data_IF_238726476549
#
_entry.id   IF_238726476549
#
_cell.length_a   1.000
_cell.length_b   1.000
_cell.length_c   1.000
_cell.angle_alpha   90.00
_cell.angle_beta   90.00
_cell.angle_gamma   90.00
#
_symmetry.space_group_name_H-M   'P 1'
#
loop_
_entity.id
_entity.type
_entity.pdbx_description
1 polymer ?
#
# COMPACT_ATOMS: atom_id res chain seq x y z
N UNK A 1 31.51 25.02 -54.79
CA UNK A 1 32.05 24.94 -53.78
C UNK A 1 31.55 25.94 -52.81
N UNK A 2 31.76 25.01 -51.91
CA UNK A 2 32.00 25.34 -50.05
C UNK A 2 30.89 26.26 -49.70
N UNK A 3 30.12 25.46 -48.36
CA UNK A 3 29.70 26.18 -47.45
C UNK A 3 30.35 26.13 -46.43
N UNK A 4 31.27 26.60 -46.40
CA UNK A 4 31.86 27.11 -44.47
C UNK A 4 30.52 28.25 -43.64
N UNK A 5 29.97 27.65 -42.48
CA UNK A 5 30.34 27.36 -41.47
C UNK A 5 29.81 28.56 -40.14
N UNK A 6 29.35 28.31 -39.37
CA UNK A 6 29.47 29.43 -37.89
C UNK A 6 27.95 30.77 -37.91
N UNK A 7 27.12 29.89 -37.11
CA UNK A 7 26.89 29.76 -35.45
C UNK A 7 26.68 30.97 -35.26
N UNK A 8 25.38 31.42 -34.56
CA UNK A 8 25.00 31.53 -32.88
C UNK A 8 23.93 32.00 -32.29
N UNK A 9 23.86 31.15 -31.26
CA UNK A 9 22.84 31.43 -30.51
C UNK A 9 21.27 31.16 -30.24
N UNK A 10 20.49 30.65 -29.52
CA UNK A 10 19.49 30.91 -28.63
C UNK A 10 19.44 29.60 -27.73
N UNK A 11 19.66 30.27 -26.30
CA UNK A 11 19.71 29.41 -25.08
C UNK A 11 18.43 28.74 -24.65
N UNK A 12 18.69 27.38 -25.37
CA UNK A 12 17.41 26.78 -24.71
C UNK A 12 17.32 26.57 -23.31
N UNK A 13 16.08 27.16 -22.54
CA UNK A 13 15.55 27.62 -21.30
C UNK A 13 15.52 25.80 -20.03
N UNK A 14 16.06 25.82 -19.00
CA UNK A 14 16.33 25.48 -18.09
C UNK A 14 14.90 24.91 -18.23
N UNK A 15 14.39 24.12 -18.14
CA UNK A 15 13.52 23.09 -17.33
C UNK A 15 13.72 22.87 -15.93
N UNK A 16 13.41 23.60 -15.33
CA UNK A 16 13.57 23.67 -13.69
C UNK A 16 12.33 22.17 -13.25
N UNK A 17 12.95 20.73 -13.48
CA UNK A 17 11.68 20.13 -12.71
C UNK A 17 11.79 20.19 -11.12
N UNK A 18 10.04 21.42 -10.77
CA UNK A 18 9.86 21.38 -9.73
C UNK A 18 9.62 20.13 -8.97
N UNK A 19 10.04 19.48 -7.91
CA UNK A 19 9.85 18.93 -7.03
C UNK A 19 8.23 19.12 -6.48
N UNK A 20 7.38 18.59 -7.01
CA UNK A 20 6.21 18.44 -6.51
C UNK A 20 5.78 17.54 -5.94
N UNK A 21 6.18 17.73 -4.34
CA UNK A 21 5.62 16.82 -3.18
C UNK A 21 4.34 16.74 -3.44
N UNK A 22 3.40 15.75 -4.25
CA UNK A 22 2.31 16.39 -3.93
C UNK A 22 1.99 15.81 -2.22
N UNK A 23 1.70 16.63 -1.07
CA UNK A 23 1.31 16.65 -0.05
C UNK A 23 -0.13 16.37 -0.09
N UNK A 24 -0.51 15.56 0.19
CA UNK A 24 -1.89 15.09 0.12
C UNK A 24 -2.85 15.73 1.51
N UNK A 25 -3.79 16.29 1.10
CA UNK A 25 -4.21 17.22 2.33
C UNK A 25 -4.51 16.13 3.26
N UNK A 26 -4.28 16.41 4.75
CA UNK A 26 -4.26 15.38 6.03
C UNK A 26 -6.76 15.00 6.08
N UNK A 27 -6.79 14.29 6.66
CA UNK A 27 -8.06 13.81 6.43
C UNK A 27 -8.87 15.18 7.43
N UNK A 28 -9.73 15.64 6.64
CA UNK A 28 -11.04 16.14 7.17
C UNK A 28 -12.26 15.27 7.89
N UNK A 29 -12.21 15.85 9.26
CA UNK A 29 -13.22 15.30 10.58
C UNK A 29 -14.65 14.73 10.10
N UNK A 30 -14.50 14.21 8.65
CA UNK A 30 -15.68 13.36 7.96
C UNK A 30 -15.27 12.10 7.98
N UNK A 31 -16.30 10.83 8.80
CA UNK A 31 -16.32 9.65 9.45
C UNK A 31 -16.07 9.24 7.85
N UNK A 32 -14.55 9.01 7.35
CA UNK A 32 -14.59 8.22 5.95
C UNK A 32 -15.11 7.11 5.81
N UNK A 33 -16.35 6.91 4.80
CA UNK A 33 -17.25 5.62 4.99
C UNK A 33 -15.90 4.41 4.57
N UNK A 34 -16.17 3.07 5.41
CA UNK A 34 -14.98 2.34 5.17
C UNK A 34 -15.32 1.78 4.28
N UNK A 35 -13.93 0.68 3.90
CA UNK A 35 -14.46 -0.24 2.64
C UNK A 35 -14.96 -1.73 2.96
N UNK A 36 -16.00 -1.96 3.01
CA UNK A 36 -16.14 -3.26 3.27
C UNK A 36 -16.79 -3.93 1.99
N UNK A 37 -16.61 -5.46 1.87
CA UNK A 37 -16.93 -6.36 1.08
C UNK A 37 -17.43 -7.60 2.35
N UNK A 38 -18.59 -8.16 1.66
CA UNK A 38 -19.22 -9.06 1.98
C UNK A 38 -19.03 -10.41 1.52
N UNK A 39 -18.35 -11.27 2.30
CA UNK A 39 -18.00 -12.87 1.90
C UNK A 39 -18.40 -13.66 2.86
N UNK A 40 -19.29 -14.61 2.22
CA UNK A 40 -20.01 -15.74 2.84
C UNK A 40 -20.89 -15.15 3.52
N UNK A 41 -21.63 -14.21 3.75
CA UNK A 41 -22.87 -13.38 4.86
C UNK A 41 -21.36 -12.51 5.76
N UNK A 42 -20.40 -12.43 5.80
CA UNK A 42 -19.83 -11.50 7.21
C UNK A 42 -19.27 -10.43 6.16
N UNK A 43 -18.95 -9.60 6.87
CA UNK A 43 -18.20 -8.40 6.46
C UNK A 43 -17.14 -8.06 7.14
N UNK A 44 -16.27 -8.16 5.59
CA UNK A 44 -14.61 -7.88 6.06
C UNK A 44 -14.12 -6.41 5.48
N UNK A 45 -13.34 -5.63 6.26
CA UNK A 45 -13.03 -4.44 6.01
C UNK A 45 -11.53 -4.64 5.15
N UNK A 46 -11.74 -3.68 3.62
CA UNK A 46 -10.31 -4.23 3.17
C UNK A 46 -9.55 -2.85 3.60
N UNK A 47 -8.50 -3.24 3.78
CA UNK A 47 -7.33 -2.03 3.73
C UNK A 47 -6.22 -2.61 2.63
N UNK A 48 -5.93 -1.58 1.94
CA UNK A 48 -4.85 -1.52 1.31
C UNK A 48 -4.44 -0.55 -0.03
N UNK A 49 -3.61 -0.87 -0.99
CA UNK A 49 -3.11 0.04 -2.06
C UNK A 49 -4.62 -0.07 -3.53
N UNK A 50 -4.11 0.59 -4.22
CA UNK A 50 -5.09 0.40 -5.46
C UNK A 50 -5.68 -0.93 -5.82
N UNK A 51 -5.20 -2.04 -5.31
CA UNK A 51 -5.49 -3.62 -5.94
C UNK A 51 -6.84 -3.93 -4.38
N UNK A 52 -6.75 -3.16 -3.72
CA UNK A 52 -7.52 -3.42 -2.50
C UNK A 52 -9.37 -2.60 -2.87
N UNK A 53 -8.80 -1.39 -3.19
CA UNK A 53 -9.79 -0.59 -4.22
C UNK A 53 -10.40 -1.31 -4.87
N UNK A 54 -9.66 -1.60 -6.52
CA UNK A 54 -10.08 -2.30 -7.27
C UNK A 54 -11.22 -4.04 -6.88
N UNK A 55 -10.66 -4.54 -5.54
CA UNK A 55 -11.43 -5.65 -5.56
C UNK A 55 -12.29 -4.97 -4.34
N UNK A 56 -13.14 -3.90 -3.89
CA UNK A 56 -13.92 -3.14 -3.48
C UNK A 56 -14.90 -2.88 -4.39
N UNK A 57 -13.98 -2.22 -5.40
CA UNK A 57 -15.35 -1.43 -6.72
C UNK A 57 -15.48 -3.02 -7.40
N UNK A 58 -14.76 -3.93 -7.41
CA UNK A 58 -15.26 -5.00 -8.22
C UNK A 58 -17.05 -5.79 -7.46
N UNK A 59 -16.44 -6.33 -6.06
CA UNK A 59 -17.12 -6.75 -5.77
C UNK A 59 -18.45 -5.94 -4.75
N UNK A 60 -18.40 -4.68 -5.11
CA UNK A 60 -19.63 -3.89 -4.31
C UNK A 60 -20.61 -3.77 -5.71
N UNK A 61 -19.91 -3.71 -6.86
CA UNK A 61 -20.36 -3.01 -8.55
C UNK A 61 -20.12 -1.30 -7.66
N UNK A 62 -19.71 -0.66 -7.38
CA UNK A 62 -19.11 0.49 -6.77
C UNK A 62 -18.05 1.53 -7.18
N UNK A 63 -17.45 2.59 -7.61
CA UNK A 63 -16.69 2.85 -7.97
C UNK A 63 -16.15 4.30 -7.33
N UNK A 64 -14.88 3.82 -6.32
CA UNK A 64 -14.02 5.37 -5.98
C UNK A 64 -13.20 5.59 -6.60
N UNK A 65 -12.93 6.88 -6.75
CA UNK A 65 -11.69 7.44 -7.33
C UNK A 65 -10.72 6.89 -7.08
N UNK A 66 -9.83 7.63 -5.91
CA UNK A 66 -9.10 7.42 -5.81
C UNK A 66 -8.58 6.56 -3.76
N UNK A 67 -9.62 6.21 -2.76
CA UNK A 67 -9.80 6.18 -1.90
C UNK A 67 -11.16 5.38 -1.87
N UNK A 68 -11.44 5.08 -0.71
CA UNK A 68 -12.45 4.14 0.09
C UNK A 68 -12.18 3.71 1.50
N UNK A 69 -12.54 4.35 2.86
CA UNK A 69 -11.87 3.95 3.94
C UNK A 69 -10.24 4.18 3.84
N UNK A 70 -9.84 2.54 4.10
CA UNK A 70 -8.57 2.33 4.52
C UNK A 70 -7.83 1.81 3.39
N UNK A 71 -8.27 1.51 2.20
CA UNK A 71 -8.14 1.51 0.63
C UNK A 71 -7.77 2.54 -0.18
N UNK A 72 -6.30 3.25 -0.39
CA UNK A 72 -5.86 4.47 -1.08
C UNK A 72 -5.10 3.86 -2.14
N UNK A 73 -5.42 4.60 -3.39
CA UNK A 73 -4.66 4.58 -4.52
C UNK A 73 -3.33 4.84 -4.02
N UNK A 74 -2.19 4.15 -4.42
CA UNK A 74 -0.58 4.47 -4.74
C UNK A 74 -0.26 4.65 -3.39
N UNK A 75 -1.26 4.13 -2.26
CA UNK A 75 -0.72 4.11 -0.80
C UNK A 75 0.87 3.05 -0.52
N UNK A 76 1.93 3.78 0.28
CA UNK A 76 3.00 2.79 0.91
C UNK A 76 2.14 2.13 2.27
N UNK A 77 3.00 1.31 2.73
CA UNK A 77 2.80 0.74 4.10
C UNK A 77 2.96 1.24 5.18
N UNK A 78 4.18 2.24 4.97
CA UNK A 78 4.15 3.27 5.92
C UNK A 78 3.04 4.60 5.89
N UNK A 79 1.96 4.73 4.95
CA UNK A 79 1.41 5.98 4.82
C UNK A 79 -0.30 4.74 5.15
N UNK A 80 -0.02 3.36 4.79
CA UNK A 80 -1.04 2.70 5.80
C UNK A 80 -1.39 2.80 7.37
N UNK A 81 -0.11 2.58 7.89
CA UNK A 81 0.20 2.32 9.06
C UNK A 81 -0.45 3.55 9.84
N UNK A 82 -0.21 5.09 9.07
CA UNK A 82 0.16 6.04 9.60
C UNK A 82 -1.92 6.26 9.66
N UNK A 83 -2.18 5.95 8.71
CA UNK A 83 -4.32 5.90 8.21
C UNK A 83 -4.55 5.24 9.30
N UNK A 84 -4.45 3.85 9.08
CA UNK A 84 -4.83 3.22 10.83
C UNK A 84 -4.56 3.59 12.17
N UNK A 85 -3.54 4.22 12.95
CA UNK A 85 -3.67 5.00 13.60
C UNK A 85 -4.27 6.38 13.80
N UNK A 86 -4.49 6.94 12.72
CA UNK A 86 -4.97 7.90 12.59
C UNK A 86 -6.97 7.70 12.30
N UNK A 87 -7.61 6.41 12.38
CA UNK A 87 -8.62 6.36 11.71
C UNK A 87 -9.43 5.94 13.38
N UNK A 88 -11.13 6.45 13.05
CA UNK A 88 -11.82 6.59 14.53
C UNK A 88 -11.68 5.08 14.89
N UNK A 89 -12.37 4.35 13.78
CA UNK A 89 -12.81 2.54 14.18
C UNK A 89 -11.88 1.41 12.90
N UNK A 90 -12.27 0.58 13.66
CA UNK A 90 -11.46 -0.58 12.33
C UNK A 90 -12.75 -1.50 12.49
N UNK A 91 -12.98 -2.11 11.52
CA UNK A 91 -14.10 -3.42 11.51
C UNK A 91 -13.22 -4.57 12.24
N UNK A 92 -14.26 -5.27 12.59
CA UNK A 92 -13.93 -7.00 13.01
C UNK A 92 -13.78 -7.47 12.52
N UNK A 93 -13.46 -7.83 11.57
CA UNK A 93 -12.75 -8.71 10.04
C UNK A 93 -12.11 -8.31 9.20
N UNK A 94 -10.86 -7.79 8.67
CA UNK A 94 -9.55 -7.17 8.50
C UNK A 94 -9.51 -8.70 7.16
N UNK A 95 -9.13 -7.79 5.79
CA UNK A 95 -8.51 -8.51 4.88
C UNK A 95 -7.21 -7.05 4.27
N UNK A 96 -6.32 -7.39 4.20
CA UNK A 96 -5.25 -6.96 4.15
C UNK A 96 -4.03 -7.20 3.02
N UNK A 97 -4.11 -5.89 2.03
CA UNK A 97 -2.73 -6.15 0.95
C UNK A 97 -2.56 -4.64 0.95
N UNK A 98 -0.61 -4.54 1.47
CA UNK A 98 -0.43 -3.38 0.91
C UNK A 98 1.14 -4.24 0.63
N UNK A 99 1.76 -3.33 0.13
CA UNK A 99 3.43 -3.43 -0.47
C UNK A 99 3.85 -3.21 -1.43
N UNK A 100 2.90 -2.78 -2.52
CA UNK A 100 3.07 -3.18 -3.92
C UNK A 100 3.76 -1.91 -4.45
N UNK A 101 3.30 -0.95 -3.65
CA UNK A 101 4.05 0.00 -4.11
C UNK A 101 5.34 0.35 -2.84
N UNK A 102 6.16 -0.23 -2.64
CA UNK A 102 7.31 -0.57 -2.29
C UNK A 102 8.16 -0.83 -3.24
N UNK A 103 7.69 -1.85 -4.08
CA UNK A 103 8.88 -2.25 -5.18
C UNK A 103 8.31 -1.27 -6.77
N UNK A 104 7.24 -0.35 -6.60
CA UNK A 104 6.44 0.36 -7.43
C UNK A 104 7.48 1.70 -7.84
N UNK A 105 8.41 2.05 -6.36
CA UNK A 105 8.60 3.38 -6.38
C UNK A 105 10.12 4.08 -6.91
N UNK A 106 10.90 2.72 -6.55
CA UNK A 106 12.29 2.64 -6.75
C UNK A 106 12.49 3.16 -7.61
N UNK A 107 13.86 4.07 -7.47
CA UNK A 107 14.60 4.51 -8.88
C UNK A 107 15.50 3.83 -9.12
N UNK A 108 16.62 3.19 -7.95
CA UNK A 108 17.53 2.68 -8.61
C UNK A 108 17.70 0.86 -8.04
N UNK A 109 18.20 0.72 -6.67
CA UNK A 109 17.66 -0.56 -6.09
C UNK A 109 16.57 -1.16 -5.92
N UNK A 110 16.62 -2.22 -5.79
CA UNK A 110 14.83 -2.80 -5.30
C UNK A 110 15.09 -2.91 -3.78
N UNK A 111 13.98 -2.36 -3.55
CA UNK A 111 13.82 -2.37 -1.65
C UNK A 111 14.49 -3.93 -1.21
N UNK A 112 14.81 -3.75 0.19
CA UNK A 112 16.07 -4.51 0.59
C UNK A 112 14.29 -5.49 1.53
N UNK A 113 14.68 -7.18 1.61
CA UNK A 113 13.96 -7.71 2.52
C UNK A 113 13.42 -6.97 3.85
N UNK A 114 14.74 -6.84 4.45
CA UNK A 114 14.36 -6.24 5.95
C UNK A 114 13.90 -4.81 6.03
N UNK A 115 13.80 -3.80 4.60
CA UNK A 115 13.25 -2.85 4.98
C UNK A 115 11.21 -3.05 5.27
N UNK A 116 11.04 -3.89 3.84
CA UNK A 116 9.74 -4.46 3.61
C UNK A 116 9.14 -4.96 5.02
N UNK A 117 10.22 -5.91 5.89
CA UNK A 117 9.61 -6.72 6.87
C UNK A 117 9.09 -5.28 8.12
N UNK A 118 10.01 -4.35 7.86
CA UNK A 118 9.87 -3.49 9.36
C UNK A 118 9.18 -2.52 8.90
N UNK A 119 8.77 -2.22 7.54
CA UNK A 119 7.93 -1.52 6.55
C UNK A 119 6.43 -1.94 7.12
N UNK A 120 6.13 -3.38 7.24
CA UNK A 120 5.29 -4.30 7.34
C UNK A 120 4.92 -4.07 8.66
N UNK A 121 5.63 -4.66 9.12
CA UNK A 121 6.04 -4.62 11.23
C UNK A 121 5.30 -3.70 11.77
N UNK A 122 5.48 -2.12 10.96
CA UNK A 122 4.65 -0.95 10.96
C UNK A 122 3.07 -0.79 11.34
N UNK A 123 2.99 -1.20 10.29
CA UNK A 123 1.17 -1.60 9.75
C UNK A 123 0.69 -2.67 10.77
N UNK A 124 1.26 -3.27 11.51
CA UNK A 124 1.05 -4.85 11.60
C UNK A 124 0.81 -4.29 13.37
N UNK A 125 1.52 -3.42 13.76
CA UNK A 125 1.96 -2.68 15.00
C UNK A 125 0.85 -1.54 14.97
N UNK A 126 0.50 -1.11 14.32
CA UNK A 126 -0.42 0.35 14.11
C UNK A 126 -2.23 -0.75 14.75
N UNK A 127 -2.13 -1.87 13.67
CA UNK A 127 -3.38 -2.52 14.46
C UNK A 127 -3.77 -3.14 15.21
N UNK A 128 -2.40 -3.29 16.27
CA UNK A 128 -2.64 -3.89 17.54
C UNK A 128 -2.28 -3.18 18.40
N UNK A 129 -1.75 -2.19 17.90
CA UNK A 129 -2.07 -0.35 19.18
C UNK A 129 -3.20 0.01 19.05
N UNK A 130 -3.93 -0.18 17.76
CA UNK A 130 -5.14 0.78 17.48
C UNK A 130 -6.18 0.74 19.35
N UNK A 131 -6.71 1.84 19.57
CA UNK A 131 -8.00 1.40 20.62
C UNK A 131 -8.71 0.98 20.27
N UNK A 132 -9.10 0.42 19.20
CA UNK A 132 -10.58 -0.69 19.07
C UNK A 132 -9.47 -2.23 18.50
N UNK A 133 -8.32 -2.46 18.98
CA UNK A 133 -7.77 -3.89 18.50
C UNK A 133 -8.64 -4.91 18.91
N UNK A 134 -8.80 -4.81 20.34
CA UNK A 134 -9.78 -5.44 21.08
C UNK A 134 -11.28 -6.20 20.42
N UNK A 135 -11.37 -5.20 19.45
CA UNK A 135 -12.81 -5.47 18.35
C UNK A 135 -12.13 -6.69 17.33
N UNK A 136 -11.05 -6.55 17.12
CA UNK A 136 -10.73 -6.78 15.75
C UNK A 136 -10.86 -8.54 15.77
N UNK A 137 -11.58 -9.40 15.43
CA UNK A 137 -11.81 -10.63 15.90
C UNK A 137 -11.17 -11.53 14.39
N UNK A 138 -10.79 -10.94 13.66
CA UNK A 138 -10.13 -11.46 12.13
C UNK A 138 -9.34 -10.50 11.53
N UNK A 139 -7.66 -11.05 11.19
CA UNK A 139 -7.35 -10.29 10.17
C UNK A 139 -6.44 -11.45 9.38
N UNK A 140 -7.05 -11.00 8.27
CA UNK A 140 -6.44 -12.32 6.72
C UNK A 140 -5.35 -11.34 6.21
N UNK A 141 -3.62 -11.65 5.57
CA UNK A 141 -3.12 -10.92 5.24
C UNK A 141 -2.61 -11.78 3.85
N UNK A 142 -2.99 -10.98 2.99
CA UNK A 142 -2.62 -11.27 1.38
C UNK A 142 -1.58 -11.17 0.83
N UNK A 143 -0.91 -12.53 0.11
CA UNK A 143 0.22 -12.31 -0.56
C UNK A 143 0.10 -11.04 -1.52
N UNK A 144 1.26 -10.33 -1.72
CA UNK A 144 1.08 -9.47 -3.34
C UNK A 144 1.15 -10.66 -4.83
N UNK A 145 0.06 -10.06 -5.26
CA UNK A 145 0.51 -10.52 -6.46
C UNK A 145 1.52 -10.61 -7.25
N UNK A 146 1.76 -11.16 -8.36
CA UNK A 146 2.54 -10.93 -9.27
C UNK A 146 2.93 -9.80 -10.04
N UNK A 147 3.86 -8.48 -10.08
CA UNK A 147 3.66 -7.53 -10.17
C UNK A 147 4.70 -7.15 -11.91
N UNK A 148 3.63 -7.08 -12.65
CA UNK A 148 3.95 -7.69 -13.91
C UNK A 148 5.20 -6.31 -14.76
N UNK A 149 5.22 -5.25 -14.33
CA UNK A 149 6.62 -4.39 -14.39
C UNK A 149 8.01 -4.93 -14.51
N UNK A 150 7.68 -5.35 -13.04
CA UNK A 150 9.52 -5.62 -12.48
C UNK A 150 9.57 -7.31 -11.78
N UNK A 151 8.04 -8.08 -11.41
CA UNK A 151 8.40 -9.55 -10.80
C UNK A 151 8.82 -10.46 -11.66
N UNK A 152 9.65 -10.14 -12.64
CA UNK A 152 10.26 -10.87 -13.93
C UNK A 152 11.98 -11.17 -13.79
N UNK A 153 12.54 -9.32 -13.30
CA UNK A 153 13.44 -8.75 -13.12
C UNK A 153 14.21 -9.62 -12.21
N UNK A 154 15.67 -10.30 -12.12
CA UNK A 154 16.16 -11.31 -11.14
C UNK A 154 16.35 -10.37 -9.52
N UNK A 155 17.00 -9.65 -9.18
CA UNK A 155 16.83 -9.37 -7.82
C UNK A 155 15.22 -9.20 -7.04
N UNK A 156 14.65 -8.18 -8.03
CA UNK A 156 13.20 -7.88 -7.49
C UNK A 156 12.05 -9.25 -7.28
N UNK A 157 12.35 -10.09 -8.41
CA UNK A 157 11.58 -11.04 -7.90
C UNK A 157 11.89 -12.46 -7.06
N UNK A 158 12.97 -12.33 -6.43
CA UNK A 158 13.70 -13.19 -5.54
C UNK A 158 12.78 -12.39 -4.08
N UNK A 159 13.39 -11.28 -4.03
CA UNK A 159 12.84 -10.04 -2.51
C UNK A 159 11.24 -10.24 -2.76
N UNK A 160 10.24 -10.28 -4.21
CA UNK A 160 9.21 -10.38 -4.02
C UNK A 160 8.57 -11.89 -3.37
N UNK A 161 9.22 -12.65 -3.75
CA UNK A 161 9.14 -14.17 -2.85
C UNK A 161 9.09 -14.54 -1.84
N UNK A 162 10.71 -14.01 -1.85
CA UNK A 162 11.02 -13.92 0.38
C UNK A 162 9.87 -12.95 0.81
N UNK A 163 9.54 -11.84 0.68
CA UNK A 163 8.40 -10.78 1.14
C UNK A 163 7.03 -11.62 1.27
N UNK A 164 6.86 -12.56 0.33
CA UNK A 164 5.45 -13.48 0.32
C UNK A 164 5.58 -14.65 1.64
N UNK A 165 6.53 -15.02 1.14
CA UNK A 165 6.99 -16.56 2.34
C UNK A 165 6.86 -15.29 3.50
N UNK A 166 7.86 -14.27 4.40
CA UNK A 166 7.59 -13.66 5.07
C UNK A 166 6.03 -13.71 5.80
N UNK A 167 4.99 -12.93 4.96
CA UNK A 167 3.49 -12.67 4.99
C UNK A 167 3.13 -14.13 5.34
N UNK A 168 3.23 -15.00 4.55
CA UNK A 168 2.38 -16.67 5.32
C UNK A 168 2.90 -17.27 6.23
N UNK A 169 3.88 -16.88 6.68
CA UNK A 169 4.79 -16.99 8.14
C UNK A 169 4.14 -16.07 9.09
N UNK A 170 3.78 -14.91 8.65
CA UNK A 170 2.66 -14.07 9.90
C UNK A 170 1.44 -14.61 10.49
N UNK A 171 0.50 -14.86 8.88
CA UNK A 171 -0.83 -15.74 9.34
C UNK A 171 -0.77 -16.66 10.16
N UNK A 172 0.56 -17.29 10.03
CA UNK A 172 0.18 -18.65 11.36
C UNK A 172 0.79 -18.13 12.57
N UNK A 173 1.12 -17.07 12.87
CA UNK A 173 1.47 -16.50 14.24
C UNK A 173 0.36 -15.68 14.77
N UNK A 174 -0.24 -14.96 13.71
CA UNK A 174 -0.91 -13.93 14.33
C UNK A 174 -1.95 -14.53 15.16
N UNK A 175 -2.82 -15.54 15.18
CA UNK A 175 -3.52 -16.41 15.89
C UNK A 175 -3.30 -16.62 17.15
N UNK A 176 -2.26 -16.96 17.42
CA UNK A 176 -1.19 -16.79 19.02
C UNK A 176 -1.43 -16.23 19.65
N UNK A 177 -1.13 -14.67 19.19
CA UNK A 177 -0.79 -13.81 19.84
C UNK A 177 -1.90 -12.61 20.47
N UNK A 178 -3.24 -12.42 19.54
CA UNK A 178 -4.72 -11.61 19.92
C UNK A 178 -5.33 -12.78 21.02
N UNK A 179 -5.16 -13.82 21.03
CA UNK A 179 -5.92 -14.49 21.91
C UNK A 179 -4.99 -14.59 23.67
N UNK A 180 -3.98 -14.08 23.67
CA UNK A 180 -3.11 -13.83 24.82
C UNK A 180 -3.33 -12.34 25.92
N UNK A 181 -3.89 -11.45 25.07
CA UNK A 181 -3.94 -10.01 25.72
C UNK A 181 -5.56 -9.76 26.71
#
# INVERSE_FOLDING_TARGET
MMAEALADTTSDGEETNADVGEEYPGPSSATVPMAFVNINGLDYELMGDSMMLRLWSYATKSSARRQKGLCVSGSTMKQLARRIRDAPDLGPRIVLMIGTNEFLRWSGEPPSLSFLQEEFGCVLTALREHPRAGYVTRCILLTLPSLPKFGYKHPVRRVWKDFNLYILELQGCWFSCISSA
#
